data_IF_758636304413
#
_entry.id   IF_758636304413
#
_cell.length_a   1.000
_cell.length_b   1.000
_cell.length_c   1.000
_cell.angle_alpha   90.00
_cell.angle_beta   90.00
_cell.angle_gamma   90.00
#
_symmetry.space_group_name_H-M   'P 1'
#
loop_
_entity.id
_entity.type
_entity.pdbx_description
1 polymer ?
#
# COMPACT_ATOMS: atom_id res chain seq x y z
N UNK A 1 13.67 5.14 -26.40
CA UNK A 1 11.72 4.59 -26.35
C UNK A 1 11.01 5.95 -25.84
N UNK A 2 10.23 6.97 -26.58
CA UNK A 2 9.77 8.25 -25.48
C UNK A 2 8.59 7.42 -24.99
N UNK A 3 8.81 8.18 -23.52
CA UNK A 3 7.75 7.82 -22.78
C UNK A 3 6.21 8.51 -22.82
N UNK A 4 5.14 8.18 -23.50
CA UNK A 4 3.70 8.70 -23.70
C UNK A 4 3.05 9.02 -22.75
N UNK A 5 2.11 9.92 -23.05
CA UNK A 5 0.85 10.06 -22.25
C UNK A 5 0.06 8.91 -21.85
N UNK A 6 -0.08 8.31 -22.56
CA UNK A 6 -0.70 6.70 -23.05
C UNK A 6 0.14 5.48 -22.10
N UNK A 7 0.93 5.94 -22.31
CA UNK A 7 2.08 4.93 -20.71
C UNK A 7 2.05 5.36 -19.63
N UNK A 8 1.73 6.79 -19.63
CA UNK A 8 1.59 7.05 -18.18
C UNK A 8 0.28 7.13 -17.46
N UNK A 9 -1.00 6.78 -18.25
CA UNK A 9 -2.08 6.94 -18.25
C UNK A 9 -1.96 5.09 -17.73
N UNK A 10 -1.57 4.00 -18.74
CA UNK A 10 -1.82 2.78 -18.13
C UNK A 10 -1.00 2.66 -17.25
N UNK A 11 0.28 3.27 -16.75
CA UNK A 11 0.37 2.67 -15.25
C UNK A 11 -0.39 3.23 -14.01
N UNK A 12 -0.91 4.60 -14.24
CA UNK A 12 -1.96 4.78 -13.35
C UNK A 12 -3.15 4.14 -13.14
N UNK A 13 -3.53 3.85 -14.46
CA UNK A 13 -4.62 2.11 -14.50
C UNK A 13 -4.28 1.42 -13.56
N UNK A 14 -3.11 0.95 -13.89
CA UNK A 14 -2.40 -0.67 -13.06
C UNK A 14 -2.58 -0.39 -11.73
N UNK A 15 -2.03 0.71 -11.15
CA UNK A 15 -1.78 0.97 -9.67
C UNK A 15 -3.61 1.04 -8.97
N UNK A 16 -4.19 2.08 -9.99
CA UNK A 16 -5.79 2.03 -9.54
C UNK A 16 -6.70 1.16 -9.19
N UNK A 17 -5.95 -0.05 -10.26
CA UNK A 17 -6.63 -1.52 -10.17
C UNK A 17 -6.15 -2.35 -9.33
N UNK A 18 -4.66 -2.52 -8.52
CA UNK A 18 -3.76 -3.26 -7.84
C UNK A 18 -4.02 -2.46 -6.36
N UNK A 19 -3.99 -1.16 -6.07
CA UNK A 19 -5.03 -0.47 -4.97
C UNK A 19 -6.20 -1.35 -4.55
N UNK A 20 -7.34 -1.33 -5.41
CA UNK A 20 -8.45 -1.68 -5.25
C UNK A 20 -8.59 -3.27 -4.84
N UNK A 21 -8.11 -4.18 -5.73
CA UNK A 21 -7.94 -5.49 -5.15
C UNK A 21 -7.16 -5.65 -3.97
N UNK A 22 -5.82 -4.75 -3.77
CA UNK A 22 -5.61 -4.43 -2.13
C UNK A 22 -6.37 -4.45 -1.29
N UNK A 23 -6.96 -3.25 -1.55
CA UNK A 23 -8.16 -3.10 -0.48
C UNK A 23 -9.09 -3.72 -0.30
N UNK A 24 -9.74 -4.81 -1.04
CA UNK A 24 -10.66 -5.92 -1.19
C UNK A 24 -9.88 -6.90 -0.23
N UNK A 25 -8.90 -7.32 -1.04
CA UNK A 25 -8.39 -9.01 -0.62
C UNK A 25 -8.11 -8.65 1.00
N UNK A 26 -7.11 -7.26 1.51
CA UNK A 26 -7.09 -7.10 2.88
C UNK A 26 -8.26 -6.90 3.86
N UNK A 27 -9.35 -6.27 3.51
CA UNK A 27 -10.63 -5.95 3.80
C UNK A 27 -10.90 -7.56 4.48
N UNK A 28 -11.42 -8.37 3.58
CA UNK A 28 -11.68 -9.82 3.86
C UNK A 28 -10.63 -10.82 4.75
N UNK A 29 -9.10 -10.77 4.35
CA UNK A 29 -8.22 -11.28 5.07
C UNK A 29 -8.54 -10.30 6.92
N UNK A 30 -8.48 -9.45 7.17
CA UNK A 30 -8.34 -8.79 8.24
C UNK A 30 -10.28 -8.40 8.36
N UNK A 31 -11.16 -9.28 8.21
CA UNK A 31 -12.45 -9.59 8.25
C UNK A 31 -12.58 -9.56 10.01
N UNK A 32 -13.33 -9.24 10.66
CA UNK A 32 -14.08 -9.66 12.05
C UNK A 32 -15.06 -8.75 12.29
N UNK A 33 -15.72 -9.17 13.23
CA UNK A 33 -17.31 -8.60 13.05
C UNK A 33 -17.02 -8.00 14.36
N UNK A 34 -15.96 -7.31 15.15
CA UNK A 34 -15.03 -6.47 15.81
C UNK A 34 -14.37 -5.84 15.08
N UNK A 35 -14.79 -4.33 15.02
CA UNK A 35 -13.79 -3.21 14.24
C UNK A 35 -12.88 -3.37 14.82
N UNK A 36 -12.92 -3.05 16.10
CA UNK A 36 -11.45 -2.73 16.60
C UNK A 36 -10.63 -4.02 16.45
N UNK A 37 -10.70 -5.36 16.49
CA UNK A 37 -9.92 -6.47 16.05
C UNK A 37 -9.92 -6.36 14.57
N UNK A 38 -10.66 -6.15 13.52
CA UNK A 38 -10.18 -5.65 12.28
C UNK A 38 -9.41 -4.58 12.10
N UNK A 39 -9.22 -3.37 12.97
CA UNK A 39 -8.14 -2.47 12.81
C UNK A 39 -6.50 -2.85 13.46
N UNK A 40 -6.79 -4.15 13.95
CA UNK A 40 -5.61 -4.15 14.86
C UNK A 40 -4.80 -5.08 13.66
N UNK A 41 -6.09 -6.30 13.43
CA UNK A 41 -5.49 -6.79 12.45
C UNK A 41 -4.87 -6.03 11.24
N UNK A 42 -5.30 -5.28 10.48
CA UNK A 42 -5.18 -4.46 9.36
C UNK A 42 -3.46 -3.26 10.31
N UNK A 43 -3.44 -3.24 11.31
CA UNK A 43 -1.92 -2.17 11.59
C UNK A 43 -1.00 -3.53 11.99
N UNK A 44 -1.00 -4.86 12.03
CA UNK A 44 -0.24 -5.94 12.34
C UNK A 44 0.62 -5.91 10.92
N UNK A 45 -0.79 -6.03 9.23
CA UNK A 45 0.33 -5.78 8.07
C UNK A 45 0.56 -4.87 7.50
N UNK A 46 0.24 -3.55 8.24
CA UNK A 46 0.79 -2.53 7.53
C UNK A 46 2.10 -2.08 8.80
N UNK A 47 2.73 -2.83 9.91
CA UNK A 47 3.50 -2.56 10.38
C UNK A 47 4.75 -3.55 9.98
N UNK A 48 4.12 -5.24 9.47
CA UNK A 48 5.51 -5.45 8.87
C UNK A 48 5.58 -5.04 7.67
N UNK A 49 4.52 -4.74 6.80
CA UNK A 49 4.82 -4.16 5.71
C UNK A 49 5.92 -2.86 5.33
N UNK A 50 5.48 -1.83 6.51
CA UNK A 50 6.91 -0.92 6.64
C UNK A 50 8.15 -1.31 7.41
N UNK A 51 8.38 -2.57 8.07
CA UNK A 51 9.56 -3.17 8.95
C UNK A 51 9.93 -3.71 7.62
N UNK A 52 9.55 -4.21 6.64
CA UNK A 52 10.43 -5.26 5.80
C UNK A 52 11.03 -4.15 4.73
N UNK A 53 9.78 -3.27 3.89
CA UNK A 53 10.36 -2.06 3.47
C UNK A 53 12.09 -1.45 3.81
N UNK A 54 11.69 -0.91 5.12
CA UNK A 54 12.39 -0.42 6.03
C UNK A 54 13.93 -0.96 5.84
N UNK A 55 13.71 -1.91 6.50
CA UNK A 55 14.87 -3.09 6.38
C UNK A 55 15.68 -4.20 5.38
N UNK A 56 15.28 -3.80 3.91
CA UNK A 56 15.93 -4.54 2.83
C UNK A 56 16.27 -3.19 1.79
N UNK A 57 17.58 -3.39 0.93
CA UNK A 57 17.93 -2.90 0.22
C UNK A 57 17.04 -2.88 -1.24
N UNK A 58 15.97 -2.13 -1.32
CA UNK A 58 15.45 -2.39 -2.27
C UNK A 58 15.59 -2.07 -3.83
N UNK A 59 16.44 -1.03 -3.89
CA UNK A 59 17.26 -0.71 -5.19
C UNK A 59 18.77 -0.58 -5.05
N UNK A 60 19.13 -1.65 -5.64
CA UNK A 60 20.87 -1.55 -5.23
C UNK A 60 21.39 -1.10 -6.35
N UNK A 61 21.31 -0.05 -7.22
CA UNK A 61 21.78 0.75 -8.24
C UNK A 61 21.62 2.31 -7.31
N UNK A 62 20.90 2.42 -6.52
CA UNK A 62 20.61 3.88 -5.27
C UNK A 62 21.61 4.62 -5.21
N UNK A 63 22.30 5.53 -4.79
CA UNK A 63 22.64 6.10 -4.12
C UNK A 63 22.16 6.17 -2.63
N UNK A 64 22.91 6.47 -1.81
CA UNK A 64 22.11 6.56 -0.25
C UNK A 64 20.88 7.41 -0.49
N UNK A 65 21.50 8.35 -0.56
CA UNK A 65 19.94 9.67 -0.50
C UNK A 65 18.84 9.10 -1.55
N UNK A 66 18.82 8.40 -2.29
CA UNK A 66 17.73 8.27 -3.20
C UNK A 66 17.07 6.66 -2.94
N UNK A 67 18.09 5.58 -2.36
CA UNK A 67 17.56 4.79 -1.66
C UNK A 67 16.94 4.97 -0.51
N UNK A 68 17.30 5.64 0.65
CA UNK A 68 16.48 6.47 1.68
C UNK A 68 15.29 7.07 1.20
N UNK A 69 15.21 7.75 0.22
CA UNK A 69 13.43 8.71 0.07
C UNK A 69 12.54 7.25 -1.10
N UNK A 70 13.05 6.51 -1.40
CA UNK A 70 12.75 5.55 -2.21
C UNK A 70 11.81 4.69 -0.82
N UNK A 71 12.38 4.14 0.24
CA UNK A 71 12.01 3.78 1.23
C UNK A 71 11.04 4.79 1.66
N UNK A 72 10.88 5.48 2.28
CA UNK A 72 10.32 6.64 2.92
C UNK A 72 8.98 6.74 2.11
N UNK A 73 9.21 6.53 1.17
CA UNK A 73 8.21 7.24 -0.28
C UNK A 73 6.88 5.57 -0.12
N UNK A 74 7.61 4.93 0.14
CA UNK A 74 7.59 3.08 -0.13
C UNK A 74 6.44 3.44 0.78
N UNK A 75 7.10 3.23 2.31
CA UNK A 75 6.53 3.20 3.61
C UNK A 75 5.06 4.18 3.68
N UNK A 76 5.55 5.38 3.31
CA UNK A 76 4.02 6.28 3.19
C UNK A 76 3.52 6.17 2.47
N UNK A 77 3.40 5.28 0.95
CA UNK A 77 2.42 5.01 0.18
C UNK A 77 1.21 3.46 1.06
N UNK A 78 2.36 2.67 1.66
CA UNK A 78 1.60 1.52 2.46
C UNK A 78 0.65 2.07 3.39
N UNK A 79 0.76 2.70 4.42
CA UNK A 79 0.30 3.45 5.24
C UNK A 79 -1.10 4.32 4.76
N UNK A 80 -0.56 5.10 3.33
CA UNK A 80 -2.27 5.84 2.98
C UNK A 80 -3.28 5.02 2.21
N UNK A 81 -2.16 3.81 1.76
CA UNK A 81 -3.36 2.50 1.27
C UNK A 81 -4.01 1.85 2.32
N UNK A 82 -3.56 1.42 3.47
CA UNK A 82 -3.86 0.80 4.99
C UNK A 82 -4.91 1.73 5.49
N UNK A 83 -4.46 3.14 5.53
CA UNK A 83 -5.84 4.08 5.91
C UNK A 83 -7.18 4.12 5.10
N UNK A 84 -7.11 3.87 4.13
CA UNK A 84 -8.19 3.88 3.40
C UNK A 84 -8.67 2.66 3.18
N UNK A 85 -8.83 1.36 3.75
CA UNK A 85 -9.16 0.18 3.87
C UNK A 85 -10.22 0.53 4.66
N UNK A 86 -11.98 0.12 4.79
CA UNK A 86 -12.69 0.42 5.48
C UNK A 86 -13.14 -1.03 5.97
N UNK A 87 -13.89 -0.81 7.37
CA UNK A 87 -14.41 -2.09 7.76
C UNK A 87 -15.58 -2.86 6.52
N UNK A 88 -15.44 -3.81 6.19
CA UNK A 88 -16.43 -4.05 5.48
C UNK A 88 -17.96 -4.16 5.53
N UNK A 89 -18.40 -3.81 6.96
CA UNK A 89 -19.34 -3.71 7.15
C UNK A 89 -19.44 -1.89 7.64
N UNK A 90 -18.58 -1.17 6.97
CA UNK A 90 -18.87 0.46 7.08
C UNK A 90 -19.03 -0.09 5.91
N UNK A 91 -20.17 0.21 5.48
CA UNK A 91 -21.37 0.37 4.30
C UNK A 91 -21.38 2.04 4.15
N UNK A 92 -20.96 2.48 2.80
CA UNK A 92 -20.83 4.04 2.70
C UNK A 92 -22.03 4.37 2.56
N UNK A 93 -22.77 5.63 3.56
CA UNK A 93 -23.36 6.58 3.11
C UNK A 93 -22.84 7.63 1.76
#
# INVERSE_FOLDING_TARGET
MEYTERDRADDIAANLALLELLRIVIGEICYSADPVEFRRRARVIEEAAVSRLSGRTNFHQANAATETYIKEAACAQVTKIMASIRHPQDTSN
#
